data_IF_787333115269
#
_entry.id   IF_787333115269
#
_cell.length_a   1.000
_cell.length_b   1.000
_cell.length_c   1.000
_cell.angle_alpha   90.00
_cell.angle_beta   90.00
_cell.angle_gamma   90.00
#
_symmetry.space_group_name_H-M   'P 1'
#
loop_
_entity.id
_entity.type
_entity.pdbx_description
1 polymer ?
#
# COMPACT_ATOMS: atom_id res chain seq x y z
N UNK A 1 11.38 -17.92 29.89
CA UNK A 1 10.48 -17.48 28.87
C UNK A 1 9.77 -17.67 27.86
N UNK A 2 9.29 -18.37 27.41
CA UNK A 2 9.50 -19.15 25.69
C UNK A 2 9.13 -18.57 24.54
N UNK A 3 10.28 -18.32 24.09
CA UNK A 3 10.45 -17.75 22.75
C UNK A 3 9.37 -18.78 21.57
N UNK A 4 8.22 -18.35 21.73
CA UNK A 4 7.12 -19.55 20.69
C UNK A 4 7.32 -19.52 19.02
N UNK A 5 8.33 -18.66 18.87
CA UNK A 5 8.32 -18.47 17.58
C UNK A 5 10.09 -18.42 16.96
N UNK A 6 10.30 -18.99 16.23
CA UNK A 6 11.30 -19.23 15.41
C UNK A 6 12.56 -17.40 15.04
N UNK A 7 13.42 -17.44 15.05
CA UNK A 7 13.94 -16.25 15.30
C UNK A 7 13.44 -15.69 13.94
N UNK A 8 13.46 -14.14 14.12
CA UNK A 8 12.40 -13.53 13.04
C UNK A 8 13.73 -12.74 11.78
N UNK A 9 14.90 -12.29 12.22
CA UNK A 9 15.71 -11.99 11.25
C UNK A 9 16.78 -13.01 11.56
N UNK A 10 17.70 -13.29 10.31
CA UNK A 10 19.23 -13.78 10.22
C UNK A 10 20.16 -12.42 10.75
N UNK A 11 20.50 -12.25 11.85
CA UNK A 11 21.03 -11.12 12.28
C UNK A 11 22.55 -10.80 11.61
N UNK A 12 23.01 -12.50 11.20
CA UNK A 12 24.19 -12.47 10.24
C UNK A 12 24.23 -11.82 8.95
N UNK A 13 23.01 -12.06 8.48
CA UNK A 13 22.87 -11.09 7.23
C UNK A 13 22.46 -9.54 7.03
N UNK A 14 23.61 -8.97 6.35
CA UNK A 14 23.61 -7.73 6.07
C UNK A 14 22.74 -7.13 5.11
N UNK A 15 21.37 -7.63 4.92
CA UNK A 15 20.75 -7.59 3.59
C UNK A 15 19.20 -6.83 3.66
N UNK A 16 19.18 -5.88 4.99
CA UNK A 16 17.87 -5.03 4.96
C UNK A 16 18.31 -3.94 4.93
N UNK A 17 17.22 -2.57 4.13
CA UNK A 17 18.12 -1.42 3.82
C UNK A 17 17.01 -0.39 3.92
N UNK A 18 16.62 0.38 4.77
CA UNK A 18 15.98 1.24 4.33
C UNK A 18 15.74 2.54 3.13
N UNK A 19 14.79 2.74 2.56
CA UNK A 19 15.11 3.07 1.32
C UNK A 19 14.01 4.48 1.35
N UNK A 20 14.12 5.56 0.69
CA UNK A 20 13.26 6.39 -0.07
C UNK A 20 12.66 6.39 -1.21
N UNK A 21 11.20 5.83 -1.11
CA UNK A 21 10.81 5.40 -2.58
C UNK A 21 10.77 6.32 -3.59
N UNK A 22 11.44 6.12 -4.86
CA UNK A 22 11.52 7.05 -6.14
C UNK A 22 10.23 7.75 -6.51
N UNK A 23 9.36 8.31 -5.93
CA UNK A 23 8.16 9.00 -5.88
C UNK A 23 8.44 10.17 -6.82
N UNK A 24 9.74 10.65 -7.13
CA UNK A 24 10.06 11.70 -7.74
C UNK A 24 9.86 11.10 -9.10
N UNK A 25 9.80 10.05 -9.48
CA UNK A 25 9.86 10.00 -10.98
C UNK A 25 8.18 9.34 -11.49
N UNK A 26 7.40 9.47 -10.26
CA UNK A 26 5.82 9.58 -10.33
C UNK A 26 5.58 11.36 -10.92
N UNK A 27 6.34 11.88 -10.34
CA UNK A 27 5.96 13.61 -10.55
C UNK A 27 6.79 13.83 -11.97
N UNK A 28 7.81 13.16 -12.53
CA UNK A 28 8.38 13.25 -14.12
C UNK A 28 7.78 12.74 -15.00
N UNK A 29 6.91 11.47 -14.61
CA UNK A 29 5.69 10.82 -15.51
C UNK A 29 4.58 11.85 -15.37
N UNK A 30 4.19 12.35 -14.35
CA UNK A 30 2.72 12.95 -14.51
C UNK A 30 3.33 14.80 -15.31
N UNK A 31 4.23 14.91 -15.08
CA UNK A 31 4.76 16.49 -15.78
C UNK A 31 4.56 15.87 -17.63
N UNK A 32 4.79 14.95 -18.31
CA UNK A 32 5.14 14.62 -19.42
C UNK A 32 3.76 14.54 -19.89
N UNK A 33 2.82 14.06 -19.32
CA UNK A 33 1.44 13.88 -19.60
C UNK A 33 0.52 14.80 -19.46
N UNK A 34 0.85 16.52 -18.53
CA UNK A 34 0.27 17.73 -19.08
C UNK A 34 0.37 18.45 -19.73
N UNK A 35 -0.85 18.46 -21.06
CA UNK A 35 -0.86 19.49 -21.75
C UNK A 35 -1.28 20.64 -20.80
N UNK A 36 -1.26 21.79 -20.67
CA UNK A 36 -2.26 22.79 -19.98
C UNK A 36 -3.98 22.38 -19.67
N UNK A 37 -3.91 22.31 -18.48
CA UNK A 37 -4.90 22.05 -18.04
C UNK A 37 -5.37 22.37 -16.12
N UNK A 38 -6.66 22.43 -16.38
CA UNK A 38 -7.38 22.29 -14.77
C UNK A 38 -6.49 22.36 -13.87
N UNK A 39 -6.72 23.58 -12.56
CA UNK A 39 -6.36 22.99 -11.39
C UNK A 39 -7.22 22.42 -10.61
N UNK A 40 -6.79 21.30 -9.68
CA UNK A 40 -7.45 20.90 -8.90
C UNK A 40 -7.27 20.85 -7.41
N UNK A 41 -8.54 20.86 -6.80
CA UNK A 41 -8.28 20.93 -5.07
C UNK A 41 -9.09 19.40 -4.81
N UNK A 42 -8.79 18.61 -3.91
CA UNK A 42 -9.38 17.50 -4.07
C UNK A 42 -9.84 17.25 -2.12
N UNK A 43 -10.65 17.02 -2.00
CA UNK A 43 -11.51 16.65 -0.68
C UNK A 43 -11.90 14.95 -0.61
N UNK A 44 -10.81 14.36 0.41
CA UNK A 44 -11.00 12.58 0.66
C UNK A 44 -12.33 13.03 1.51
N UNK A 45 -13.08 11.91 0.48
CA UNK A 45 -14.24 11.37 1.76
C UNK A 45 -14.01 10.46 3.00
N UNK A 46 -14.70 10.18 4.09
CA UNK A 46 -14.01 9.43 5.03
C UNK A 46 -15.59 8.62 5.16
N UNK A 47 -14.89 6.87 5.19
CA UNK A 47 -16.23 5.94 5.72
C UNK A 47 -16.99 6.39 7.14
N UNK A 48 -17.70 7.44 7.46
CA UNK A 48 -18.66 7.59 8.34
C UNK A 48 -19.10 6.77 9.60
N UNK A 49 -20.01 5.43 8.75
CA UNK A 49 -20.27 4.31 9.09
C UNK A 49 -19.08 3.26 10.09
N UNK A 50 -17.72 3.70 9.66
CA UNK A 50 -16.84 2.37 9.94
C UNK A 50 -15.89 3.28 11.01
N UNK A 51 -16.49 4.39 11.43
CA UNK A 51 -15.98 5.32 12.33
C UNK A 51 -16.43 4.54 13.88
N UNK A 52 -15.57 4.14 14.67
CA UNK A 52 -16.08 3.70 16.09
C UNK A 52 -16.46 5.43 17.07
N UNK A 53 -18.21 5.02 16.82
CA UNK A 53 -18.40 5.93 17.91
C UNK A 53 -18.36 7.62 17.95
N UNK A 54 -18.51 8.24 16.79
CA UNK A 54 -18.83 9.12 16.23
C UNK A 54 -19.88 9.77 16.09
N UNK A 55 -20.01 11.45 16.87
CA UNK A 55 -21.01 11.73 16.47
C UNK A 55 -21.45 12.28 15.50
N UNK A 56 -22.11 11.69 14.36
CA UNK A 56 -22.33 11.85 13.16
C UNK A 56 -22.66 12.95 12.70
N UNK A 57 -24.13 13.58 13.38
CA UNK A 57 -24.40 15.38 12.47
C UNK A 57 -23.07 16.19 13.29
N UNK A 58 -22.25 16.12 14.22
CA UNK A 58 -21.63 17.29 14.77
C UNK A 58 -20.27 17.16 13.51
N UNK A 59 -19.65 15.55 13.41
CA UNK A 59 -18.67 15.46 12.49
C UNK A 59 -18.87 16.08 10.49
N UNK A 60 -20.31 15.96 10.20
CA UNK A 60 -20.57 16.41 9.12
C UNK A 60 -20.71 17.94 9.26
N UNK A 61 -21.09 18.48 10.04
CA UNK A 61 -21.26 19.92 10.62
C UNK A 61 -20.06 20.39 10.48
N UNK A 62 -18.89 20.01 11.17
CA UNK A 62 -17.45 20.57 11.16
C UNK A 62 -16.92 20.03 10.17
N UNK A 63 -16.93 18.86 9.28
CA UNK A 63 -16.83 18.49 7.79
C UNK A 63 -17.07 19.80 6.62
N UNK A 64 -18.54 20.37 6.78
CA UNK A 64 -19.00 21.24 6.26
C UNK A 64 -18.31 22.79 6.47
N UNK A 65 -17.76 22.84 7.23
CA UNK A 65 -17.29 24.62 7.75
C UNK A 65 -15.71 24.20 7.03
N UNK A 66 -15.17 22.91 7.05
CA UNK A 66 -13.85 22.67 6.45
C UNK A 66 -13.92 22.69 4.62
N UNK A 67 -15.27 22.27 4.69
CA UNK A 67 -15.81 22.27 3.00
C UNK A 67 -16.01 23.93 2.51
N UNK A 68 -16.54 24.47 3.21
CA UNK A 68 -16.73 26.53 3.20
C UNK A 68 -14.96 26.63 3.29
N UNK A 69 -13.80 26.12 4.40
CA UNK A 69 -13.18 26.82 4.03
C UNK A 69 -12.32 26.56 2.56
N UNK A 70 -12.55 25.84 2.36
CA UNK A 70 -12.00 25.14 1.15
C UNK A 70 -12.37 26.14 -0.74
N UNK A 71 -13.72 25.98 -0.19
CA UNK A 71 -14.31 27.13 -1.64
C UNK A 71 -14.18 28.66 -1.29
N UNK A 72 -13.56 28.89 -0.19
CA UNK A 72 -13.27 30.38 0.24
C UNK A 72 -11.57 30.49 -0.49
N UNK A 73 -10.61 29.55 -0.11
CA UNK A 73 -9.44 29.83 -0.47
C UNK A 73 -9.56 29.37 -1.83
N UNK A 74 -9.81 28.50 -2.56
CA UNK A 74 -9.65 28.04 -3.85
C UNK A 74 -10.63 28.21 -5.21
N UNK A 75 -11.24 29.62 -4.83
CA UNK A 75 -12.17 29.75 -5.72
C UNK A 75 -11.92 29.66 -7.35
N UNK A 76 -10.26 29.54 -7.68
CA UNK A 76 -10.42 29.51 -9.24
C UNK A 76 -9.82 28.11 -9.44
N UNK A 77 -10.03 27.07 -8.53
CA UNK A 77 -9.59 25.58 -8.83
C UNK A 77 -11.28 24.77 -9.01
N UNK A 78 -11.01 24.00 -9.76
CA UNK A 78 -12.26 22.88 -9.55
C UNK A 78 -11.53 21.87 -8.12
N UNK A 79 -13.07 22.39 -7.76
CA UNK A 79 -13.04 21.17 -6.33
C UNK A 79 -13.54 20.34 -6.69
N UNK A 80 -13.22 18.80 -6.08
CA UNK A 80 -12.89 17.60 -6.43
C UNK A 80 -13.24 16.86 -5.36
N UNK A 81 -14.70 16.20 -5.01
CA UNK A 81 -14.97 15.47 -4.11
C UNK A 81 -14.54 13.61 -4.23
N UNK A 82 -13.77 13.06 -3.74
CA UNK A 82 -13.84 11.59 -3.75
C UNK A 82 -14.10 11.12 -2.81
N UNK A 83 -15.26 10.52 -3.09
CA UNK A 83 -15.59 9.36 -1.25
C UNK A 83 -14.43 8.45 -1.39
N UNK A 84 -14.83 7.82 -0.06
CA UNK A 84 -14.31 6.63 0.17
C UNK A 84 -14.73 5.43 -1.02
N UNK A 85 -14.30 4.56 -1.06
CA UNK A 85 -14.64 3.33 -2.10
C UNK A 85 -16.05 2.21 -1.46
N UNK A 86 -15.92 2.66 -0.07
CA UNK A 86 -17.01 1.74 1.31
C UNK A 86 -18.10 3.18 1.58
N UNK A 87 -18.20 3.86 0.96
CA UNK A 87 -18.76 5.41 1.92
C UNK A 87 -20.20 4.79 1.14
N UNK A 88 -21.35 4.93 1.75
CA UNK A 88 -22.60 4.73 1.69
C UNK A 88 -22.83 6.07 0.50
N UNK A 89 -23.98 5.74 -0.42
CA UNK A 89 -24.25 6.68 -1.06
C UNK A 89 -24.35 8.33 -0.43
N UNK A 90 -23.32 9.09 -0.76
CA UNK A 90 -23.16 10.27 -0.21
C UNK A 90 -23.70 10.69 0.83
N UNK A 91 -23.48 10.80 1.96
CA UNK A 91 -24.37 11.40 3.32
C UNK A 91 -25.09 12.93 2.81
N UNK A 92 -26.57 12.73 2.92
CA UNK A 92 -27.68 13.64 2.54
C UNK A 92 -27.10 15.56 3.29
N UNK A 93 -26.13 15.03 4.55
CA UNK A 93 -25.79 16.15 5.43
C UNK A 93 -24.47 16.89 5.38
N UNK A 94 -24.01 16.48 4.42
CA UNK A 94 -22.83 17.08 3.37
C UNK A 94 -22.97 18.21 2.76
N UNK A 95 -22.51 19.33 2.36
CA UNK A 95 -22.90 20.91 2.00
C UNK A 95 -21.73 20.33 0.54
N UNK A 96 -21.91 19.04 -0.23
CA UNK A 96 -21.10 19.71 -1.55
C UNK A 96 -21.43 20.47 -2.46
N UNK A 97 -21.88 21.50 -2.48
CA UNK A 97 -22.36 22.41 -3.67
C UNK A 97 -20.88 22.64 -3.81
N UNK A 98 -20.64 23.07 -5.46
CA UNK A 98 -19.43 23.54 -6.33
C UNK A 98 -18.42 22.60 -5.89
N UNK A 99 -18.46 21.19 -5.27
CA UNK A 99 -17.48 20.49 -5.66
C UNK A 99 -18.17 19.16 -7.21
N UNK A 100 -17.18 18.91 -7.34
CA UNK A 100 -17.45 17.78 -8.42
C UNK A 100 -17.54 16.47 -7.65
N UNK A 101 -18.19 15.60 -7.70
CA UNK A 101 -18.41 14.56 -6.80
C UNK A 101 -18.01 13.13 -7.84
N UNK A 102 -17.04 12.83 -7.14
CA UNK A 102 -16.33 11.73 -8.16
C UNK A 102 -17.38 9.98 -7.85
N UNK A 103 -17.83 9.98 -8.84
CA UNK A 103 -18.21 8.48 -8.76
C UNK A 103 -16.63 7.39 -9.05
N UNK A 104 -15.57 7.65 -8.71
CA UNK A 104 -14.43 6.44 -9.16
C UNK A 104 -14.29 6.09 -7.55
N UNK A 105 -14.06 4.45 -7.31
CA UNK A 105 -13.72 3.61 -6.76
C UNK A 105 -12.34 3.20 -6.61
N UNK A 106 -11.35 3.55 -7.41
CA UNK A 106 -10.08 3.46 -7.45
C UNK A 106 -9.11 3.76 -6.22
N UNK A 107 -8.19 3.32 -6.22
CA UNK A 107 -6.85 3.23 -4.84
C UNK A 107 -6.74 4.59 -4.74
N UNK A 108 -6.32 5.58 -3.71
CA UNK A 108 -6.27 6.85 -3.62
C UNK A 108 -4.74 6.81 -4.10
N UNK A 109 -4.15 6.42 -3.56
CA UNK A 109 -2.57 5.96 -4.54
C UNK A 109 -2.47 5.99 -6.11
N UNK A 110 -3.09 5.61 -6.12
CA UNK A 110 -3.34 4.95 -7.96
C UNK A 110 -4.17 6.46 -8.24
N UNK A 111 -5.25 7.27 -7.82
CA UNK A 111 -6.12 8.19 -8.13
C UNK A 111 -5.14 9.82 -8.00
N UNK A 112 -4.43 9.61 -7.47
CA UNK A 112 -3.06 10.85 -6.94
C UNK A 112 -2.17 10.52 -8.01
N UNK A 113 -1.80 9.74 -7.94
CA UNK A 113 -0.56 8.85 -9.53
C UNK A 113 -1.17 9.54 -10.42
N UNK A 114 -2.46 9.12 -11.30
CA UNK A 114 -3.15 9.27 -12.65
C UNK A 114 -3.38 10.86 -12.77
N UNK A 115 -3.46 11.49 -11.81
CA UNK A 115 -4.44 12.97 -11.67
C UNK A 115 -3.10 14.00 -11.14
N UNK A 116 -2.23 13.76 -10.70
CA UNK A 116 -1.25 14.16 -9.85
C UNK A 116 -0.66 15.66 -10.74
N UNK A 117 -0.65 16.04 -12.09
CA UNK A 117 -0.50 17.00 -12.88
C UNK A 117 -1.32 18.07 -12.63
N UNK A 118 -2.64 17.91 -12.39
CA UNK A 118 -4.06 18.26 -11.96
C UNK A 118 -4.03 18.53 -10.48
N UNK A 119 -3.62 18.14 -9.84
CA UNK A 119 -4.03 18.17 -8.39
C UNK A 119 -2.89 19.12 -7.69
N UNK A 120 -3.35 20.03 -7.15
CA UNK A 120 -2.50 21.42 -6.32
C UNK A 120 -2.75 20.89 -5.18
N UNK A 121 -3.65 20.71 -4.48
CA UNK A 121 -4.05 20.93 -3.03
C UNK A 121 -4.67 19.55 -2.55
N UNK A 122 -4.95 18.69 -1.71
CA UNK A 122 -5.52 17.85 -1.20
C UNK A 122 -6.21 18.03 0.13
N UNK A 123 -6.91 17.86 0.86
CA UNK A 123 -7.72 17.94 1.99
C UNK A 123 -8.15 16.45 2.50
N UNK A 124 -8.26 16.58 4.01
CA UNK A 124 -9.85 15.37 4.29
C UNK A 124 -9.62 15.95 6.11
N UNK A 125 -11.13 15.29 6.34
CA UNK A 125 -10.88 15.62 7.64
C UNK A 125 -9.94 14.34 8.62
N UNK A 126 -9.88 13.66 8.10
CA UNK A 126 -8.99 12.24 8.86
C UNK A 126 -8.70 11.19 7.50
N UNK A 127 -8.53 11.69 6.53
CA UNK A 127 -8.03 9.97 5.72
C UNK A 127 -6.48 9.79 5.10
N UNK A 128 -6.42 8.37 5.94
CA UNK A 128 -4.74 8.58 5.18
C UNK A 128 -4.10 8.51 3.79
N UNK A 129 -5.28 8.83 2.69
CA UNK A 129 -5.24 9.11 1.67
C UNK A 129 -4.69 10.72 1.40
N UNK A 130 -4.91 11.23 2.78
CA UNK A 130 -3.93 12.70 2.87
C UNK A 130 -2.52 12.77 2.46
N UNK A 131 -2.30 11.88 4.32
CA UNK A 131 -0.68 11.33 4.58
C UNK A 131 -0.51 10.39 2.78
N UNK A 132 -0.63 10.15 2.27
CA UNK A 132 -0.34 8.89 1.45
C UNK A 132 -0.02 10.51 -0.39
N UNK A 133 -0.91 11.59 -0.50
CA UNK A 133 -0.52 12.42 -1.46
C UNK A 133 0.35 13.07 -0.71
N UNK A 134 0.41 13.28 0.77
CA UNK A 134 1.75 14.30 1.20
C UNK A 134 2.91 13.47 0.84
N UNK A 135 2.98 12.22 0.98
CA UNK A 135 4.02 11.33 0.60
C UNK A 135 4.86 11.01 -1.17
N UNK A 136 3.75 11.24 -1.72
CA UNK A 136 3.89 11.80 -3.50
C UNK A 136 4.25 12.67 -3.51
N UNK A 137 4.86 13.96 -3.05
CA UNK A 137 4.96 15.48 -2.69
C UNK A 137 3.92 16.35 -3.46
N UNK A 138 2.57 16.42 -3.16
CA UNK A 138 1.19 17.58 -2.76
C UNK A 138 1.54 17.87 -1.85
N UNK A 139 0.80 19.41 -2.07
CA UNK A 139 0.28 19.78 -0.73
C UNK A 139 -0.73 19.32 -0.49
N UNK A 140 -1.17 18.79 1.10
CA UNK A 140 -1.92 17.64 1.44
C UNK A 140 -2.24 18.16 2.96
N UNK A 141 -3.22 18.43 3.17
CA UNK A 141 -3.88 18.71 4.62
C UNK A 141 -4.67 18.16 5.75
N UNK A 142 -4.48 17.55 6.51
CA UNK A 142 -6.27 16.71 7.45
C UNK A 142 -6.64 17.92 8.48
N UNK A 143 -7.83 18.39 8.40
CA UNK A 143 -8.47 18.90 9.59
C UNK A 143 -8.80 18.30 10.54
N UNK A 144 -8.02 17.11 10.94
CA UNK A 144 -8.05 16.22 11.81
C UNK A 144 -7.82 17.14 13.33
N UNK A 145 -7.11 17.77 13.73
CA UNK A 145 -7.33 18.12 14.80
C UNK A 145 -8.49 19.55 15.24
N UNK A 146 -9.62 19.34 14.23
CA UNK A 146 -10.73 20.20 14.41
C UNK A 146 -11.71 19.20 14.69
N UNK A 147 -11.43 17.84 14.90
CA UNK A 147 -12.58 16.96 14.95
C UNK A 147 -12.15 16.22 16.55
N UNK A 148 -11.36 16.72 17.28
CA UNK A 148 -10.94 15.91 18.57
C UNK A 148 -11.73 15.87 19.50
N UNK A 149 -13.08 16.91 19.27
CA UNK A 149 -14.19 16.60 20.25
C UNK A 149 -15.57 15.94 19.62
N UNK A 150 -15.24 15.38 18.46
CA UNK A 150 -16.51 14.57 17.75
C UNK A 150 -16.25 13.17 17.83
N UNK A 151 -14.99 12.73 18.56
CA UNK A 151 -15.04 11.28 18.53
C UNK A 151 -14.75 10.68 19.87
N UNK A 152 -14.55 9.50 20.62
CA UNK A 152 -14.17 9.12 21.44
C UNK A 152 -12.09 9.04 21.83
N UNK A 153 -12.08 9.05 23.06
CA UNK A 153 -11.18 8.57 22.91
C UNK A 153 -9.77 8.01 22.38
N UNK A 154 -10.26 6.53 22.27
CA UNK A 154 -9.70 5.51 21.06
C UNK A 154 -9.42 5.73 19.84
N UNK A 155 -10.81 6.61 19.33
CA UNK A 155 -10.32 7.00 18.26
C UNK A 155 -8.92 8.02 17.59
N UNK A 156 -9.69 8.68 19.05
CA UNK A 156 -8.83 9.86 18.95
C UNK A 156 -7.04 9.51 19.08
N UNK A 157 -6.67 8.69 19.64
CA UNK A 157 -5.28 7.98 20.17
C UNK A 157 -5.30 6.95 18.29
N UNK A 158 -6.49 6.29 18.08
CA UNK A 158 -5.33 6.06 16.75
C UNK A 158 -5.06 6.91 15.32
N UNK A 159 -6.22 7.95 15.41
CA UNK A 159 -5.32 9.12 14.79
C UNK A 159 -4.20 9.81 14.87
N UNK A 160 -3.89 10.03 16.11
CA UNK A 160 -2.93 10.82 16.82
C UNK A 160 -1.53 10.05 16.53
N UNK A 161 -1.70 8.96 15.97
CA UNK A 161 -0.92 7.85 16.31
C UNK A 161 -0.23 7.41 14.93
N UNK A 162 -1.49 7.44 14.07
CA UNK A 162 -1.35 7.26 12.91
C UNK A 162 -0.70 8.95 12.07
N UNK A 163 -0.92 9.42 12.43
CA UNK A 163 -0.61 11.09 11.82
C UNK A 163 0.87 11.88 12.89
N UNK A 164 1.53 10.90 14.30
CA UNK A 164 2.44 10.94 14.19
C UNK A 164 3.89 11.92 13.66
N UNK A 165 3.62 11.19 12.41
CA UNK A 165 5.06 11.67 11.77
C UNK A 165 5.28 12.78 10.41
N UNK A 166 3.54 13.58 10.98
CA UNK A 166 3.14 14.45 9.80
C UNK A 166 3.76 15.59 10.62
N UNK A 167 4.47 16.67 9.35
CA UNK A 167 4.80 18.25 10.11
C UNK A 167 3.50 18.50 10.61
N UNK A 168 3.65 19.67 11.35
CA UNK A 168 2.64 20.73 11.49
C UNK A 168 1.96 21.63 10.63
N UNK A 169 2.78 22.02 9.34
CA UNK A 169 2.04 22.52 8.35
C UNK A 169 1.17 21.50 7.76
N UNK A 170 0.94 20.06 7.90
CA UNK A 170 0.36 19.04 7.42
C UNK A 170 -1.36 19.25 7.93
N UNK A 171 -1.42 19.96 9.47
CA UNK A 171 -2.82 19.67 9.75
C UNK A 171 -3.38 21.32 9.67
N UNK A 172 -4.54 21.63 9.41
CA UNK A 172 -5.49 22.78 9.19
C UNK A 172 -6.10 22.59 10.80
N UNK A 173 -5.55 23.47 11.98
CA UNK A 173 -6.39 23.93 12.81
C UNK A 173 -7.04 24.95 13.30
N UNK A 174 -7.20 25.79 11.94
CA UNK A 174 -7.88 27.14 12.43
C UNK A 174 -8.45 27.66 10.79
N UNK A 175 -9.65 27.98 11.20
CA UNK A 175 -10.75 27.98 9.73
C UNK A 175 -10.17 29.55 9.41
N UNK A 176 -10.12 30.37 10.13
CA UNK A 176 -9.71 31.98 9.78
C UNK A 176 -7.96 32.17 9.20
N UNK A 177 -7.25 31.08 9.46
CA UNK A 177 -5.75 31.32 8.56
C UNK A 177 -5.68 30.41 7.16
N UNK A 178 -4.92 31.73 6.61
CA UNK A 178 -4.92 30.95 4.86
C UNK A 178 -3.68 29.34 5.22
N UNK A 179 -4.08 28.80 3.62
CA UNK A 179 -3.58 27.36 3.72
C UNK A 179 -2.01 27.46 3.37
N UNK A 180 -1.54 26.96 4.22
CA UNK A 180 0.31 26.86 4.11
C UNK A 180 0.99 26.09 3.00
N UNK A 181 1.44 25.85 2.45
CA UNK A 181 2.07 24.88 1.25
C UNK A 181 2.78 24.30 2.36
N UNK A 182 2.84 22.47 1.84
CA UNK A 182 3.62 21.80 2.90
C UNK A 182 4.26 20.76 1.78
N UNK A 183 4.49 21.05 0.79
CA UNK A 183 4.53 20.10 -0.21
C UNK A 183 5.51 19.33 -0.24
N UNK A 184 6.15 17.82 0.30
CA UNK A 184 7.30 16.90 0.71
C UNK A 184 8.36 17.16 -0.47
N UNK A 185 9.79 18.08 -0.75
CA UNK A 185 10.54 17.67 -1.05
C UNK A 185 10.68 16.06 -1.64
N UNK A 186 10.73 15.99 -3.00
CA UNK A 186 11.11 14.41 -3.19
C UNK A 186 12.39 14.69 -4.04
N UNK A 187 13.26 13.17 -3.15
CA UNK A 187 14.52 13.37 -3.63
C UNK A 187 14.77 11.93 -3.79
N UNK A 188 15.83 11.90 -5.19
CA UNK A 188 16.61 10.88 -5.37
C UNK A 188 16.99 10.17 -4.66
N UNK A 189 17.08 8.78 -4.28
CA UNK A 189 17.58 8.24 -3.19
C UNK A 189 18.89 7.69 -4.22
N UNK A 190 20.12 7.92 -3.55
CA UNK A 190 21.41 7.59 -4.40
C UNK A 190 21.51 5.98 -4.11
N UNK A 191 21.66 5.72 -2.56
CA UNK A 191 22.23 4.43 -2.22
C UNK A 191 21.11 3.37 -3.22
N UNK A 192 19.68 3.82 -3.03
CA UNK A 192 18.92 2.81 -3.92
C UNK A 192 19.20 2.95 -5.14
N UNK A 193 19.26 3.78 -5.98
CA UNK A 193 20.17 3.63 -7.33
C UNK A 193 21.02 2.79 -7.94
N UNK A 194 22.17 2.75 -7.03
CA UNK A 194 23.40 2.15 -7.40
C UNK A 194 23.20 0.88 -7.11
N UNK A 195 22.53 0.68 -5.97
CA UNK A 195 22.06 -0.64 -5.33
C UNK A 195 21.21 -1.50 -6.45
N UNK A 196 20.39 -0.62 -7.41
CA UNK A 196 19.56 -1.86 -8.35
C UNK A 196 20.68 -1.35 -9.70
N UNK A 197 21.36 -0.61 -9.88
CA UNK A 197 22.61 -0.86 -11.00
C UNK A 197 23.23 -1.97 -10.82
N UNK A 198 23.43 -2.03 -9.51
CA UNK A 198 24.39 -3.25 -9.48
C UNK A 198 24.11 -4.63 -9.72
N UNK A 199 22.51 -4.87 -8.94
CA UNK A 199 21.80 -6.26 -9.34
C UNK A 199 21.14 -6.29 -10.46
N UNK A 200 20.71 -4.94 -11.37
CA UNK A 200 20.41 -5.39 -12.73
C UNK A 200 22.02 -5.45 -14.00
N UNK A 201 22.85 -4.82 -13.35
CA UNK A 201 23.83 -5.62 -14.20
C UNK A 201 24.26 -7.13 -14.20
N UNK A 202 24.20 -7.89 -13.13
CA UNK A 202 24.48 -8.93 -13.06
C UNK A 202 23.09 -9.73 -13.42
N UNK A 203 21.94 -9.24 -13.21
CA UNK A 203 20.84 -10.05 -13.72
C UNK A 203 20.08 -9.45 -15.39
N UNK A 204 20.37 -10.42 -16.14
CA UNK A 204 19.35 -10.17 -17.33
C UNK A 204 18.00 -10.02 -17.62
N UNK A 205 17.74 -10.60 -17.13
CA UNK A 205 15.97 -10.94 -17.01
C UNK A 205 14.87 -9.93 -16.78
N UNK A 206 13.62 -10.56 -16.91
CA UNK A 206 12.64 -9.59 -16.49
C UNK A 206 12.37 -9.31 -14.92
N UNK A 207 12.48 -8.01 -14.57
CA UNK A 207 12.12 -8.02 -13.08
C UNK A 207 10.91 -8.13 -12.90
N UNK A 208 10.15 -8.94 -12.40
CA UNK A 208 8.85 -9.52 -11.74
C UNK A 208 8.25 -8.57 -10.64
N UNK A 209 7.49 -7.76 -10.84
CA UNK A 209 6.27 -7.29 -8.99
C UNK A 209 5.27 -8.40 -9.19
N UNK A 210 5.30 -9.13 -7.58
CA UNK A 210 4.47 -9.41 -7.32
C UNK A 210 3.34 -9.03 -6.24
N UNK A 211 1.90 -8.74 -6.80
CA UNK A 211 0.89 -7.28 -6.32
C UNK A 211 0.22 -8.06 -5.48
N UNK A 212 -0.50 -7.74 -4.62
CA UNK A 212 -1.46 -8.29 -4.03
C UNK A 212 -2.85 -7.17 -4.08
N UNK A 213 -2.04 -6.14 -3.15
CA UNK A 213 -3.29 -5.35 -2.86
C UNK A 213 -3.04 -3.89 -3.83
N UNK A 214 -3.99 -3.55 -5.18
CA UNK A 214 -3.29 -2.11 -5.92
C UNK A 214 -3.16 -0.96 -5.26
N UNK A 215 -3.08 -0.97 -3.46
CA UNK A 215 -2.35 0.05 -2.94
C UNK A 215 -0.95 0.63 -3.19
N UNK A 216 -0.65 -0.70 -2.91
CA UNK A 216 1.07 -0.54 -3.88
C UNK A 216 1.09 -0.01 -4.86
N UNK A 217 0.46 -0.04 -5.76
CA UNK A 217 0.97 -0.05 -7.42
C UNK A 217 1.39 1.09 -7.39
N UNK A 218 1.55 2.21 -7.32
CA UNK A 218 2.04 3.72 -6.83
C UNK A 218 3.64 3.64 -7.07
N UNK A 219 3.93 2.92 -6.07
CA UNK A 219 5.54 2.22 -5.53
C UNK A 219 5.98 1.34 -6.89
N UNK A 220 4.63 0.57 -7.18
CA UNK A 220 5.61 -0.63 -8.20
C UNK A 220 5.74 0.24 -9.28
N UNK A 221 5.01 0.98 -9.83
CA UNK A 221 4.81 2.12 -10.94
C UNK A 221 6.51 3.11 -10.47
N UNK A 222 6.72 3.91 -9.31
CA UNK A 222 7.78 4.39 -9.68
C UNK A 222 9.27 3.32 -9.65
N UNK A 223 9.25 2.05 -8.97
CA UNK A 223 10.26 1.17 -8.85
C UNK A 223 10.67 1.01 -10.19
N UNK A 224 9.27 0.14 -11.14
CA UNK A 224 9.33 -0.10 -12.63
C UNK A 224 10.12 1.29 -13.54
N UNK A 225 9.70 2.64 -13.12
CA UNK A 225 10.77 3.76 -14.12
C UNK A 225 11.70 3.73 -13.10
N UNK A 226 12.21 3.65 -12.20
CA UNK A 226 13.70 3.32 -11.80
C UNK A 226 14.53 2.30 -12.84
N UNK A 227 14.27 1.46 -12.70
CA UNK A 227 14.46 -0.04 -13.43
C UNK A 227 14.91 0.55 -14.80
N UNK A 228 13.41 1.17 -15.51
CA UNK A 228 14.01 1.83 -16.89
C UNK A 228 14.70 3.04 -17.17
N UNK A 229 14.94 3.63 -16.34
CA UNK A 229 15.87 4.65 -16.03
C UNK A 229 17.56 3.94 -16.13
N UNK A 230 17.44 3.00 -15.15
CA UNK A 230 19.12 2.40 -15.12
C UNK A 230 19.40 1.36 -15.91
N UNK A 231 18.22 0.48 -16.31
CA UNK A 231 18.18 -0.39 -17.51
C UNK A 231 17.50 -0.36 -18.37
N UNK A 232 17.72 0.88 -19.26
CA UNK A 232 16.88 1.16 -20.29
C UNK A 232 17.04 -0.08 -21.54
N UNK A 233 15.54 -0.42 -21.79
CA UNK A 233 14.58 -1.25 -22.38
C UNK A 233 15.22 -3.19 -22.00
N UNK A 234 15.14 -2.86 -20.31
CA UNK A 234 14.17 -3.76 -19.68
C UNK A 234 13.23 -4.30 -19.53
N UNK A 235 12.90 -5.32 -19.40
CA UNK A 235 11.30 -5.87 -19.33
C UNK A 235 10.96 -6.33 -18.20
N UNK A 236 9.66 -5.10 -17.67
CA UNK A 236 9.30 -5.17 -16.14
C UNK A 236 7.73 -6.06 -16.70
N UNK A 237 7.95 -7.22 -15.66
CA UNK A 237 6.51 -8.09 -15.63
C UNK A 237 5.47 -7.48 -13.89
N UNK A 238 4.35 -8.04 -14.17
CA UNK A 238 3.28 -7.60 -12.75
C UNK A 238 3.39 -8.79 -12.66
N UNK A 239 2.91 -9.64 -12.37
CA UNK A 239 1.89 -10.71 -11.06
C UNK A 239 1.21 -10.18 -10.33
N UNK A 240 -0.26 -10.23 -10.53
CA UNK A 240 -1.36 -10.14 -9.95
C UNK A 240 -1.97 -10.96 -9.28
N UNK A 241 -2.03 -11.58 -7.34
CA UNK A 241 -2.98 -11.84 -6.87
C UNK A 241 -4.22 -11.11 -6.90
N UNK A 242 -4.92 -11.77 -7.50
CA UNK A 242 -6.32 -10.81 -7.67
C UNK A 242 -7.33 -10.48 -6.62
N UNK A 243 -6.58 -9.42 -5.33
CA UNK A 243 -7.57 -8.95 -4.45
C UNK A 243 -9.04 -8.31 -5.03
N UNK A 244 -10.36 -8.69 -4.45
CA UNK A 244 -11.23 -7.86 -4.43
C UNK A 244 -11.08 -6.38 -5.19
N UNK A 245 -10.37 -5.99 -4.61
CA UNK A 245 -9.69 -4.58 -4.84
C UNK A 245 -9.02 -4.10 -6.03
N UNK A 246 -8.63 -4.91 -6.78
CA UNK A 246 -8.35 -5.09 -8.49
C UNK A 246 -9.84 -4.99 -9.44
N UNK A 247 -11.13 -5.59 -8.81
CA UNK A 247 -12.06 -4.81 -9.57
C UNK A 247 -12.35 -3.60 -9.87
N UNK A 248 -11.86 -3.20 -9.01
CA UNK A 248 -12.19 -1.25 -9.68
C UNK A 248 -11.31 -0.81 -9.89
N UNK A 249 -10.01 -1.27 -10.66
CA UNK A 249 -8.80 -0.99 -10.99
C UNK A 249 -9.36 -0.79 -12.40
N UNK A 250 -9.06 0.13 -13.40
CA UNK A 250 -8.62 0.25 -15.08
C UNK A 250 -7.49 -0.70 -15.45
N UNK A 251 -7.44 -1.70 -16.08
CA UNK A 251 -6.51 -2.99 -16.43
C UNK A 251 -6.09 -2.07 -17.59
N UNK A 252 -6.44 -1.64 -18.43
CA UNK A 252 -5.65 -0.88 -19.34
C UNK A 252 -4.94 0.33 -19.40
N UNK A 253 -5.19 1.27 -18.19
CA UNK A 253 -3.87 2.18 -17.50
C UNK A 253 -3.30 1.17 -16.94
N UNK A 254 -2.93 0.33 -16.25
CA UNK A 254 -2.48 -0.47 -15.45
C UNK A 254 -1.25 -1.02 -15.93
N UNK A 255 -1.78 -1.94 -17.25
CA UNK A 255 -0.84 -2.69 -18.48
C UNK A 255 0.12 -1.23 -19.62
N UNK A 256 -0.15 0.02 -19.45
CA UNK A 256 0.58 0.90 -19.84
C UNK A 256 2.01 1.17 -18.96
N UNK A 257 2.34 0.24 -17.46
CA UNK A 257 3.60 0.30 -17.55
C UNK A 257 4.23 -0.82 -17.05
N UNK A 258 3.88 -1.98 -17.75
CA UNK A 258 4.53 -3.38 -17.60
C UNK A 258 4.22 -3.78 -19.24
N UNK A 259 5.63 -4.52 -19.28
CA UNK A 259 5.60 -5.27 -20.86
C UNK A 259 4.94 -6.78 -20.52
N UNK A 260 4.48 -7.56 -19.54
CA UNK A 260 3.70 -8.78 -19.24
C UNK A 260 2.83 -8.24 -17.71
N UNK A 261 1.97 -9.08 -17.92
CA UNK A 261 1.00 -9.26 -16.98
C UNK A 261 0.23 -10.73 -16.39
N UNK A 262 1.10 -10.77 -15.47
CA UNK A 262 -0.06 -12.43 -15.10
C UNK A 262 -1.13 -12.26 -13.98
N UNK A 263 -1.86 -13.13 -14.03
CA UNK A 263 -2.96 -12.94 -12.71
C UNK A 263 -3.54 -14.33 -12.46
N UNK A 264 -3.11 -14.50 -11.29
CA UNK A 264 -3.69 -15.23 -10.21
C UNK A 264 -4.97 -15.21 -9.08
N UNK A 265 -5.65 -16.23 -9.49
CA UNK A 265 -6.36 -16.04 -7.80
C UNK A 265 -6.28 -15.60 -6.45
N UNK A 266 -6.55 -14.79 -5.89
CA UNK A 266 -6.75 -14.74 -4.53
C UNK A 266 -6.98 -16.16 -3.68
N UNK A 267 -6.13 -16.51 -2.98
CA UNK A 267 -6.51 -18.09 -2.41
C UNK A 267 -5.97 -17.68 -1.29
N UNK A 268 -7.18 -17.66 0.19
CA UNK A 268 -6.77 -17.68 1.28
C UNK A 268 -6.93 -19.21 1.49
N UNK A 269 -6.13 -19.85 2.74
CA UNK A 269 -5.80 -20.84 3.34
C UNK A 269 -7.32 -21.52 3.39
N UNK A 270 -7.65 -22.40 3.49
CA UNK A 270 -8.99 -23.64 3.81
C UNK A 270 -8.86 -24.53 3.46
N UNK A 271 -9.99 -25.13 4.45
CA UNK A 271 -9.94 -26.63 4.74
C UNK A 271 -11.25 -27.01 3.73
N UNK A 272 -11.63 -26.32 2.82
CA UNK A 272 -13.05 -27.02 1.94
C UNK A 272 -12.06 -27.75 0.85
N UNK A 273 -12.66 -28.69 0.42
CA UNK A 273 -11.73 -29.25 -0.48
C UNK A 273 -12.00 -28.59 -1.74
N UNK A 274 -13.01 -28.14 -2.15
CA UNK A 274 -12.42 -27.49 -3.85
C UNK A 274 -11.71 -26.19 -3.42
N UNK A 275 -11.48 -25.28 -2.75
CA UNK A 275 -10.39 -24.44 -2.24
C UNK A 275 -9.34 -24.74 -2.52
N UNK A 276 -9.15 -26.31 -2.04
CA UNK A 276 -7.54 -27.18 -1.44
C UNK A 276 -6.79 -27.14 -2.85
N UNK A 277 -7.88 -27.80 -3.29
CA UNK A 277 -7.61 -28.08 -4.95
C UNK A 277 -7.59 -27.02 -5.88
N UNK A 278 -8.10 -25.75 -5.86
CA UNK A 278 -7.47 -24.68 -6.39
C UNK A 278 -6.10 -24.36 -6.22
N UNK A 279 -5.87 -24.31 -4.89
CA UNK A 279 -4.42 -24.12 -4.05
C UNK A 279 -3.11 -24.75 -4.98
N UNK A 280 -3.58 -25.94 -5.14
CA UNK A 280 -3.25 -27.62 -5.76
C UNK A 280 -2.50 -26.78 -7.17
N UNK A 281 -3.77 -26.65 -7.91
CA UNK A 281 -3.75 -26.10 -9.56
C UNK A 281 -3.22 -24.83 -9.40
N UNK A 282 -3.47 -23.80 -8.67
CA UNK A 282 -2.67 -22.60 -8.62
C UNK A 282 -0.88 -22.80 -8.75
N UNK A 283 -0.71 -23.16 -7.08
CA UNK A 283 0.84 -23.70 -7.08
C UNK A 283 1.70 -24.53 -8.03
N UNK A 284 0.77 -25.30 -8.81
CA UNK A 284 1.18 -26.26 -10.04
C UNK A 284 1.24 -25.18 -11.30
N UNK A 285 0.89 -24.71 -11.43
CA UNK A 285 0.63 -23.15 -12.57
C UNK A 285 1.77 -22.37 -12.53
N UNK A 286 2.36 -21.57 -11.20
CA UNK A 286 2.83 -21.12 -10.83
C UNK A 286 4.26 -22.09 -11.04
N UNK A 287 4.72 -23.18 -10.26
CA UNK A 287 5.74 -23.96 -11.01
C UNK A 287 6.42 -24.12 -12.55
N UNK A 288 4.79 -24.31 -12.84
CA UNK A 288 5.26 -24.26 -14.50
C UNK A 288 5.23 -23.16 -15.05
N UNK A 289 5.28 -22.20 -14.42
CA UNK A 289 5.75 -20.81 -15.51
C UNK A 289 6.88 -20.27 -15.86
N UNK A 290 7.15 -19.92 -17.06
CA UNK A 290 8.14 -19.27 -17.61
C UNK A 290 8.73 -18.39 -16.75
N UNK A 291 9.32 -18.43 -15.88
CA UNK A 291 10.74 -17.61 -15.43
C UNK A 291 11.90 -17.97 -14.84
N UNK A 292 12.78 -17.08 -15.69
CA UNK A 292 13.97 -17.49 -16.29
C UNK A 292 14.88 -17.38 -14.96
N UNK A 293 16.06 -17.90 -14.57
CA UNK A 293 17.10 -17.85 -12.97
C UNK A 293 17.84 -16.24 -13.20
N UNK A 294 17.79 -15.49 -14.66
CA UNK A 294 18.27 -14.60 -14.38
C UNK A 294 17.15 -13.50 -14.37
N UNK A 295 15.84 -13.82 -14.18
CA UNK A 295 14.90 -13.09 -13.56
C UNK A 295 14.92 -12.60 -12.36
N UNK A 296 14.09 -11.42 -11.84
CA UNK A 296 14.16 -10.45 -10.47
C UNK A 296 12.79 -10.92 -10.18
N UNK A 297 12.78 -11.08 -8.66
CA UNK A 297 11.65 -11.67 -8.27
C UNK A 297 10.98 -10.40 -7.17
N UNK A 298 10.05 -9.54 -6.96
CA UNK A 298 9.90 -8.08 -5.86
C UNK A 298 9.16 -8.62 -5.41
N UNK A 299 8.99 -8.97 -4.11
CA UNK A 299 7.31 -9.42 -3.73
C UNK A 299 7.35 -7.97 -2.65
N UNK A 300 6.22 -8.40 -1.64
CA UNK A 300 5.63 -7.41 -0.54
C UNK A 300 5.97 -8.39 0.30
N UNK A 301 6.78 -9.06 0.80
CA UNK A 301 6.94 -10.27 1.82
C UNK A 301 6.10 -10.53 2.45
N UNK A 302 5.04 -10.81 1.55
CA UNK A 302 3.37 -11.34 1.77
C UNK A 302 3.48 -12.67 1.65
N UNK A 303 2.96 -13.53 2.81
CA UNK A 303 2.77 -14.94 2.89
C UNK A 303 1.23 -15.46 2.16
N UNK A 304 1.22 -14.39 0.91
CA UNK A 304 0.25 -14.89 0.15
C UNK A 304 1.02 -16.54 -0.34
N UNK A 305 -0.24 -17.05 -0.92
CA UNK A 305 -0.16 -18.41 -1.61
C UNK A 305 0.73 -18.07 -2.76
N UNK A 306 0.36 -17.26 -3.52
CA UNK A 306 1.02 -16.97 -4.72
C UNK A 306 2.15 -16.35 -4.67
N UNK A 307 2.93 -15.52 -3.72
CA UNK A 307 4.11 -15.22 -3.38
C UNK A 307 4.69 -15.90 -2.52
N UNK A 308 4.44 -16.88 -1.67
CA UNK A 308 5.23 -17.77 -1.85
C UNK A 308 5.62 -18.86 -2.37
N UNK A 309 5.03 -19.43 -3.63
CA UNK A 309 5.09 -20.17 -4.25
C UNK A 309 6.11 -19.73 -5.29
N UNK A 310 6.16 -18.55 -5.30
CA UNK A 310 7.24 -17.82 -6.44
C UNK A 310 8.45 -17.68 -5.54
N UNK A 311 7.89 -17.61 -4.11
CA UNK A 311 9.40 -17.66 -3.28
C UNK A 311 10.41 -18.84 -3.56
N UNK A 312 9.37 -19.91 -2.94
CA UNK A 312 9.92 -21.01 -3.03
C UNK A 312 10.05 -22.08 -4.65
N UNK A 313 9.51 -21.67 -5.59
CA UNK A 313 9.85 -22.59 -6.51
C UNK A 313 10.81 -22.35 -7.56
N UNK A 314 11.49 -20.92 -7.33
CA UNK A 314 12.14 -20.04 -7.88
C UNK A 314 13.64 -19.56 -7.32
N UNK A 315 14.14 -20.38 -6.52
CA UNK A 315 15.13 -20.39 -5.69
C UNK A 315 16.45 -20.05 -6.09
N UNK A 316 16.69 -19.99 -7.69
CA UNK A 316 18.33 -19.37 -7.97
C UNK A 316 17.88 -17.83 -8.40
N UNK A 317 16.87 -17.35 -8.44
CA UNK A 317 16.28 -15.67 -8.67
C UNK A 317 16.78 -14.60 -7.70
N UNK A 318 17.13 -13.83 -8.38
CA UNK A 318 17.52 -12.95 -6.93
C UNK A 318 16.24 -12.56 -6.63
N UNK A 319 15.94 -12.21 -5.45
CA UNK A 319 14.40 -11.99 -4.59
C UNK A 319 14.61 -10.82 -3.73
N UNK A 320 13.66 -10.11 -4.19
CA UNK A 320 14.03 -8.56 -3.13
C UNK A 320 12.45 -8.41 -2.40
N UNK A 321 12.76 -8.31 -1.03
CA UNK A 321 10.99 -8.11 -0.57
C UNK A 321 10.79 -6.04 -0.47
N UNK A 322 9.97 -5.59 -0.40
CA UNK A 322 9.67 -4.54 -0.82
C UNK A 322 8.72 -4.19 0.59
N UNK A 323 8.51 -3.87 1.52
CA UNK A 323 7.86 -3.61 2.84
C UNK A 323 7.83 -2.16 3.39
N UNK A 324 6.58 -1.62 3.85
CA UNK A 324 6.82 -0.48 4.51
C UNK A 324 7.24 -0.79 5.91
N UNK A 325 7.56 -0.13 7.00
CA UNK A 325 8.66 0.38 8.15
C UNK A 325 7.11 -0.50 8.87
N UNK A 326 6.10 0.01 8.58
CA UNK A 326 4.68 -0.81 9.56
C UNK A 326 4.61 -1.89 9.79
N UNK A 327 4.46 -2.13 8.11
CA UNK A 327 4.34 -4.01 7.75
C UNK A 327 5.86 -4.75 8.37
N UNK A 328 7.10 -3.94 8.26
CA UNK A 328 8.30 -4.70 8.70
C UNK A 328 8.06 -4.87 10.25
N UNK A 329 7.49 -3.68 10.62
CA UNK A 329 7.65 -3.96 12.15
C UNK A 329 6.59 -4.93 12.80
N UNK A 330 5.75 -4.39 12.38
CA UNK A 330 4.37 -5.52 12.62
C UNK A 330 5.04 -7.18 12.52
N UNK A 331 5.45 -7.62 11.40
CA UNK A 331 5.55 -9.06 10.77
C UNK A 331 6.83 -9.51 11.36
N UNK A 332 8.02 -8.57 11.25
CA UNK A 332 9.54 -9.01 11.44
C UNK A 332 9.95 -8.29 12.54
N UNK A 333 9.48 -7.36 13.69
CA UNK A 333 9.85 -6.28 14.57
C UNK A 333 9.83 -7.93 15.81
N UNK A 334 10.47 -7.27 16.97
CA UNK A 334 10.11 -7.92 17.83
C UNK A 334 9.01 -7.94 18.63
N UNK A 335 8.35 -8.49 19.45
CA UNK A 335 6.83 -8.53 19.81
C UNK A 335 6.87 -9.33 21.36
N UNK A 336 6.40 -8.42 22.39
CA UNK A 336 5.56 -9.02 23.77
C UNK A 336 4.84 -9.94 23.34
N UNK A 337 5.07 -11.13 24.43
CA UNK A 337 3.77 -12.00 24.33
C UNK A 337 2.62 -11.36 24.39
N UNK A 338 2.35 -10.38 25.57
CA UNK A 338 0.75 -9.78 25.30
C UNK A 338 0.44 -9.58 23.70
N UNK A 339 1.01 -8.99 23.30
CA UNK A 339 0.73 -8.61 21.49
C UNK A 339 -0.24 -9.96 20.80
N UNK A 340 0.22 -11.62 21.24
CA UNK A 340 -0.24 -12.54 20.93
C UNK A 340 -1.35 -12.93 21.65
N UNK A 341 -1.56 -12.65 22.83
CA UNK A 341 -2.92 -12.48 23.41
C UNK A 341 -4.52 -12.22 22.82
N UNK A 342 -4.34 -11.38 22.24
CA UNK A 342 -5.48 -10.65 21.21
C UNK A 342 -5.43 -11.49 19.46
N UNK A 343 -4.59 -12.70 19.38
CA UNK A 343 -4.55 -13.39 17.75
C UNK A 343 -4.30 -14.71 17.94
N UNK A 344 -5.09 -15.47 17.55
CA UNK A 344 -5.47 -16.36 17.01
C UNK A 344 -5.53 -17.19 15.77
N UNK A 345 -4.42 -18.63 15.34
CA UNK A 345 -4.89 -19.43 14.42
C UNK A 345 -5.87 -19.72 14.19
N UNK A 346 -6.17 -19.93 12.63
CA UNK A 346 -7.60 -20.78 12.78
C UNK A 346 -6.97 -22.60 12.26
N UNK A 347 -7.43 -23.20 12.30
CA UNK A 347 -7.40 -24.99 11.96
C UNK A 347 -6.97 -25.07 10.11
N UNK A 348 -7.58 -24.01 9.52
CA UNK A 348 -6.81 -23.73 8.15
C UNK A 348 -5.82 -23.69 7.59
N UNK A 349 -5.28 -22.66 8.79
CA UNK A 349 -3.86 -21.87 8.42
C UNK A 349 -2.93 -23.24 9.24
N UNK A 350 -3.31 -23.90 10.04
CA UNK A 350 -2.74 -24.68 10.48
C UNK A 350 -2.54 -26.01 10.37
N UNK A 351 -3.45 -26.46 9.30
CA UNK A 351 -3.39 -27.55 8.14
C UNK A 351 -2.88 -26.80 7.12
N UNK A 352 -2.79 -25.85 6.28
CA UNK A 352 -1.99 -25.36 5.48
C UNK A 352 -0.66 -25.46 5.71
N UNK A 353 -0.46 -24.78 6.71
CA UNK A 353 1.13 -24.72 7.28
C UNK A 353 1.95 -26.27 7.97
N UNK A 354 1.38 -27.03 8.11
CA UNK A 354 1.35 -28.29 8.41
C UNK A 354 1.73 -29.64 7.23
N UNK A 355 0.29 -29.70 6.75
CA UNK A 355 0.24 -30.12 5.33
C UNK A 355 0.25 -29.84 4.23
N UNK A 356 -0.16 -28.81 4.12
CA UNK A 356 -0.49 -28.33 2.74
C UNK A 356 0.56 -27.89 1.87
N UNK A 357 1.27 -26.87 2.87
CA UNK A 357 3.04 -26.05 2.56
C UNK A 357 4.01 -27.03 2.36
N UNK A 358 4.06 -28.08 3.31
CA UNK A 358 5.10 -28.94 3.25
C UNK A 358 5.32 -29.95 1.77
N UNK A 359 3.49 -30.89 1.46
CA UNK A 359 3.15 -31.52 0.40
C UNK A 359 3.13 -30.49 -0.69
N UNK A 360 3.19 -29.15 -0.96
CA UNK A 360 3.75 -28.45 -2.49
C UNK A 360 4.88 -27.78 -2.18
N UNK A 361 6.20 -28.16 -1.35
CA UNK A 361 7.40 -27.69 -1.62
C UNK A 361 7.63 -26.15 -0.74
N UNK A 362 6.76 -25.83 -0.56
CA UNK A 362 6.70 -24.36 0.14
C UNK A 362 7.21 -23.49 1.36
N UNK A 363 7.80 -22.85 1.64
CA UNK A 363 8.16 -21.86 2.26
C UNK A 363 7.06 -22.15 3.87
N UNK A 364 7.21 -22.39 4.94
CA UNK A 364 6.56 -22.50 6.08
C UNK A 364 6.00 -21.51 6.30
N UNK A 365 4.93 -20.96 6.29
CA UNK A 365 4.13 -19.49 7.25
C UNK A 365 3.46 -19.73 8.53
N UNK A 366 3.40 -18.81 9.23
CA UNK A 366 3.07 -18.59 10.54
C UNK A 366 1.82 -17.66 9.69
N UNK A 367 0.40 -17.85 10.64
CA UNK A 367 -0.34 -16.28 10.65
C UNK A 367 -1.16 -16.70 11.77
N UNK A 368 -1.75 -15.16 12.08
CA UNK A 368 -2.57 -15.27 13.05
C UNK A 368 -3.52 -14.13 13.02
N UNK A 369 -5.00 -14.46 13.30
CA UNK A 369 -5.62 -13.22 13.08
C UNK A 369 -5.85 -12.70 13.97
N UNK A 370 -6.12 -11.41 13.86
CA UNK A 370 -6.35 -10.40 15.08
C UNK A 370 -8.20 -10.27 15.94
N UNK A 371 -8.54 -10.50 16.92
CA UNK A 371 -10.06 -10.72 17.46
C UNK A 371 -10.54 -9.74 16.82
N UNK A 372 -10.14 -8.07 17.02
CA UNK A 372 -10.13 -6.98 16.62
C UNK A 372 -10.50 -6.37 15.04
N UNK A 373 -9.87 -7.33 14.04
CA UNK A 373 -9.14 -7.28 13.13
C UNK A 373 -8.84 -6.14 12.69
N UNK A 374 -8.08 -5.48 13.44
CA UNK A 374 -7.11 -4.38 13.43
C UNK A 374 -6.06 -4.54 12.18
N UNK A 375 -5.30 -5.91 12.85
CA UNK A 375 -4.13 -6.29 11.94
C UNK A 375 -4.10 -7.28 12.30
N UNK A 376 -4.03 -8.24 10.97
CA UNK A 376 -3.43 -9.49 11.08
C UNK A 376 -1.75 -10.26 11.07
N UNK A 377 -1.25 -10.93 12.02
CA UNK A 377 -0.03 -11.34 11.78
C UNK A 377 0.13 -12.04 10.78
N UNK A 378 1.16 -11.95 10.07
CA UNK A 378 1.49 -12.84 9.31
C UNK A 378 2.84 -12.80 8.76
N UNK A 379 4.00 -14.41 8.47
CA UNK A 379 5.16 -14.62 8.37
C UNK A 379 5.66 -15.12 7.85
N UNK A 380 7.03 -15.77 7.76
CA UNK A 380 7.60 -16.92 7.15
C UNK A 380 8.14 -17.40 8.61
N UNK A 381 7.64 -18.78 9.06
CA UNK A 381 9.09 -19.66 10.25
C UNK A 381 10.51 -19.40 9.81
N UNK A 382 11.08 -19.58 8.96
CA UNK A 382 12.43 -19.06 8.58
C UNK A 382 12.21 -17.54 8.19
N UNK A 383 13.62 -17.06 8.83
CA UNK A 383 14.06 -15.78 8.86
C UNK A 383 13.97 -15.14 7.45
N UNK A 384 13.26 -14.10 6.69
CA UNK A 384 12.73 -13.39 5.71
C UNK A 384 14.05 -13.20 5.18
N UNK A 385 14.63 -12.45 5.65
CA UNK A 385 16.27 -12.35 5.33
C UNK A 385 17.02 -13.32 4.72
N UNK A 386 16.57 -14.79 4.81
CA UNK A 386 16.92 -16.10 4.30
C UNK A 386 16.22 -16.48 3.25
N UNK A 387 15.18 -15.90 3.30
CA UNK A 387 14.32 -16.01 1.69
C UNK A 387 14.42 -15.05 0.54
N UNK A 388 15.04 -13.72 1.27
CA UNK A 388 14.99 -12.95 0.19
C UNK A 388 16.65 -12.83 0.04
N UNK A 389 16.79 -12.50 -0.66
CA UNK A 389 18.72 -11.83 -0.88
C UNK A 389 18.48 -10.47 -0.66
N UNK A 390 17.23 -9.59 -0.60
CA UNK A 390 17.63 -8.35 -0.46
C UNK A 390 16.51 -7.74 0.39
N UNK A 391 16.21 -6.68 1.48
CA UNK A 391 14.62 -6.06 2.06
C UNK A 391 15.10 -4.79 2.39
N UNK A 392 14.09 -4.06 1.39
CA UNK A 392 13.89 -3.07 1.41
C UNK A 392 12.81 -2.32 2.27
N UNK A 393 12.70 -1.15 3.25
CA UNK A 393 12.26 -1.09 3.77
C UNK A 393 11.97 0.68 3.46
N UNK A 394 10.56 0.98 3.51
CA UNK A 394 10.02 2.16 3.42
C UNK A 394 9.86 3.27 4.46
#
# INVERSE_FOLDING_TARGET
MSNDFPPVLNEAKKNIFSIVPPFYLLNELAQKSSANGEKWVVFWGTQFDNLPQINEKEFCKQTNLCLDYIRRNFSDYRLVYKPHPAEPVIYPLLNLTGFDVLNERTAAEFFVFKNMAKIKYVFSACSMASMTSWHLGLNSHSFWPLFKYTTIAETKDGYDDAFKKMPPEFFVSDLSQPVQENKKVLIRDQALWDNFSEILDKKRGVAWFILGDPGLLALTISMASLIRQISPGRKIGLIIEKHHRWVVMDMNEVKKHFDAIQIFPRLFYSLRPGKIWKQLLTARTIKNSKISSEDILIGGGAISLVENCFMSYFPKNYKIALLSDEAFRVCFGLKDPSFFRTHFSRRAFTFSNLILEPLLGLHRTIYREDIGRVANFGRYQEPVNDIYDQMLVF
#
